data_IF_339239056683
#
_entry.id   IF_339239056683
#
_cell.length_a   1.000
_cell.length_b   1.000
_cell.length_c   1.000
_cell.angle_alpha   90.00
_cell.angle_beta   90.00
_cell.angle_gamma   90.00
#
_symmetry.space_group_name_H-M   'P 1'
#
loop_
_entity.id
_entity.type
_entity.pdbx_description
1 polymer ?
#
# COMPACT_ATOMS: atom_id res chain seq x y z
N UNK A 1 33.70 39.57 34.40
CA UNK A 1 34.84 38.95 35.45
C UNK A 1 33.70 37.77 35.57
N UNK A 2 33.79 36.48 34.87
CA UNK A 2 34.87 35.70 33.87
C UNK A 2 34.56 34.71 33.24
N UNK A 3 34.91 35.04 31.77
CA UNK A 3 34.98 34.00 31.23
C UNK A 3 36.37 32.94 31.49
N UNK A 4 36.00 31.80 30.97
CA UNK A 4 37.35 30.91 31.23
C UNK A 4 37.30 29.40 32.08
N UNK A 5 36.86 28.46 31.18
CA UNK A 5 36.80 27.36 32.07
C UNK A 5 36.61 25.78 31.33
N UNK A 6 37.21 25.69 29.68
CA UNK A 6 37.51 24.96 28.65
C UNK A 6 38.86 25.17 28.45
N UNK A 7 39.76 23.95 29.16
CA UNK A 7 41.04 22.97 28.97
C UNK A 7 41.54 22.75 30.08
N UNK A 8 40.89 21.18 30.12
CA UNK A 8 42.15 20.29 30.06
C UNK A 8 41.73 18.74 29.78
N UNK A 9 41.52 18.04 29.16
CA UNK A 9 41.33 16.57 29.34
C UNK A 9 41.23 16.39 27.61
N UNK A 10 42.67 16.35 26.87
CA UNK A 10 43.22 15.64 25.89
C UNK A 10 44.59 14.98 26.10
N UNK A 11 44.90 13.68 25.98
CA UNK A 11 45.84 12.93 25.66
C UNK A 11 45.67 12.15 26.54
N UNK A 12 45.09 10.78 26.12
CA UNK A 12 45.75 9.66 26.62
C UNK A 12 45.04 9.00 25.20
N UNK A 13 46.30 8.79 24.51
CA UNK A 13 47.52 7.51 24.13
C UNK A 13 46.38 6.39 23.24
N UNK A 14 46.64 6.52 21.75
CA UNK A 14 46.31 5.37 20.88
C UNK A 14 46.82 3.97 21.49
N UNK A 15 46.33 2.80 21.35
CA UNK A 15 46.62 2.13 20.89
C UNK A 15 45.90 0.75 20.87
N UNK A 16 45.27 -0.10 20.13
CA UNK A 16 44.77 -1.74 19.81
C UNK A 16 43.82 -1.54 18.65
N UNK A 17 44.01 -1.42 17.47
CA UNK A 17 43.58 -2.49 16.27
C UNK A 17 44.08 -3.59 16.53
N UNK A 18 43.57 -4.57 17.32
CA UNK A 18 44.29 -6.15 16.82
C UNK A 18 42.71 -6.40 16.65
N UNK A 19 42.41 -7.37 15.40
CA UNK A 19 41.19 -8.14 14.86
C UNK A 19 40.75 -9.40 16.17
N UNK A 20 39.33 -9.24 15.75
CA UNK A 20 38.73 -10.79 15.53
C UNK A 20 38.06 -10.40 14.92
N UNK A 21 38.23 -10.77 13.56
CA UNK A 21 37.53 -11.03 12.35
C UNK A 21 37.41 -12.68 12.47
N UNK A 22 36.16 -13.21 13.64
CA UNK A 22 36.10 -14.57 13.47
C UNK A 22 34.65 -14.50 12.25
N UNK A 23 34.70 -14.74 11.10
CA UNK A 23 33.68 -15.67 10.31
C UNK A 23 33.42 -16.56 11.24
N UNK A 24 32.38 -17.30 10.54
CA UNK A 24 31.85 -19.00 10.51
C UNK A 24 31.30 -19.36 11.90
N UNK A 25 30.23 -20.11 11.44
CA UNK A 25 29.36 -21.27 12.25
C UNK A 25 28.28 -20.47 13.31
N UNK A 26 27.47 -19.81 12.80
CA UNK A 26 26.25 -20.13 13.33
C UNK A 26 24.63 -20.26 12.32
N UNK A 27 25.24 -21.05 11.34
CA UNK A 27 24.36 -21.34 10.26
C UNK A 27 23.64 -22.57 11.03
N UNK A 28 22.45 -22.53 11.84
CA UNK A 28 22.17 -23.76 12.39
C UNK A 28 21.58 -24.44 10.72
N UNK A 29 22.08 -25.64 10.76
CA UNK A 29 21.68 -27.09 10.35
C UNK A 29 19.87 -27.05 9.87
N UNK A 30 19.30 -26.41 9.63
CA UNK A 30 17.84 -27.03 9.43
C UNK A 30 17.70 -28.51 8.86
N UNK A 31 17.40 -29.36 10.33
CA UNK A 31 16.84 -30.63 9.62
C UNK A 31 16.23 -30.85 8.21
N UNK A 32 16.31 -30.71 7.51
CA UNK A 32 15.19 -30.64 6.24
C UNK A 32 15.08 -32.22 6.57
N UNK A 33 13.80 -32.38 6.80
CA UNK A 33 12.58 -33.80 6.74
C UNK A 33 12.90 -34.85 6.18
N UNK A 34 13.82 -36.01 6.81
CA UNK A 34 13.84 -37.27 5.70
C UNK A 34 12.76 -37.59 5.26
N UNK A 35 12.43 -37.46 3.79
CA UNK A 35 11.72 -38.11 2.86
C UNK A 35 12.38 -38.55 1.45
N UNK A 36 13.02 -39.42 1.37
CA UNK A 36 13.49 -40.27 0.22
C UNK A 36 12.40 -40.71 -0.91
N UNK A 37 11.65 -39.51 -1.25
CA UNK A 37 10.55 -39.87 -2.65
C UNK A 37 11.60 -39.51 -3.87
N UNK A 38 12.00 -39.85 -4.33
CA UNK A 38 12.84 -39.67 -5.67
C UNK A 38 11.67 -39.53 -6.61
N UNK A 39 11.64 -37.65 -6.56
CA UNK A 39 10.25 -37.02 -7.84
C UNK A 39 10.86 -37.38 -9.33
N UNK A 40 9.92 -38.52 -9.53
CA UNK A 40 10.26 -38.22 -11.09
C UNK A 40 9.77 -37.52 -12.45
N UNK A 41 10.19 -36.68 -13.32
CA UNK A 41 10.71 -35.90 -14.14
C UNK A 41 8.98 -35.72 -14.44
N UNK A 42 8.07 -34.41 -14.56
CA UNK A 42 6.91 -34.44 -15.54
C UNK A 42 6.71 -35.21 -16.85
N UNK A 43 6.49 -36.33 -17.39
CA UNK A 43 6.51 -36.51 -18.66
C UNK A 43 5.22 -35.53 -19.48
N UNK A 44 5.47 -35.63 -20.98
CA UNK A 44 4.83 -34.67 -21.63
C UNK A 44 3.02 -35.49 -21.73
N UNK A 45 3.08 -36.30 -21.08
CA UNK A 45 1.58 -37.63 -21.01
C UNK A 45 1.21 -36.70 -19.60
N UNK A 46 1.66 -36.36 -19.10
CA UNK A 46 1.03 -35.97 -17.45
C UNK A 46 0.88 -34.42 -17.37
N UNK A 47 1.77 -33.41 -18.73
CA UNK A 47 1.42 -32.15 -18.93
C UNK A 47 0.18 -31.98 -19.91
N UNK A 48 -0.14 -32.97 -20.71
CA UNK A 48 -1.09 -33.01 -21.66
C UNK A 48 -2.37 -33.53 -20.86
N UNK A 49 -2.41 -34.29 -19.54
CA UNK A 49 -3.21 -34.63 -18.84
C UNK A 49 -3.61 -33.36 -17.98
N UNK A 50 -2.81 -32.68 -17.73
CA UNK A 50 -2.82 -31.66 -16.64
C UNK A 50 -3.80 -30.32 -17.80
N UNK A 51 -3.00 -30.08 -18.69
CA UNK A 51 -3.90 -29.18 -19.56
C UNK A 51 -5.56 -29.43 -20.38
N UNK A 52 -5.95 -30.64 -20.24
CA UNK A 52 -7.29 -31.24 -20.35
C UNK A 52 -8.17 -31.38 -19.35
N UNK A 53 -7.71 -30.97 -17.82
CA UNK A 53 -8.73 -30.81 -16.90
C UNK A 53 -9.08 -29.71 -16.43
N UNK A 54 -10.63 -29.57 -17.10
CA UNK A 54 -11.38 -28.55 -16.07
C UNK A 54 -12.39 -29.61 -15.15
N UNK A 55 -11.90 -30.37 -14.08
CA UNK A 55 -12.46 -30.60 -12.96
C UNK A 55 -12.41 -30.49 -12.24
N UNK A 56 -13.08 -30.41 -11.60
CA UNK A 56 -12.74 -30.82 -9.64
C UNK A 56 -13.19 -32.25 -9.47
N UNK A 57 -12.03 -32.95 -8.73
CA UNK A 57 -12.52 -34.02 -8.36
C UNK A 57 -13.46 -33.99 -6.84
N UNK A 58 -14.71 -34.37 -6.92
CA UNK A 58 -15.34 -34.89 -6.03
C UNK A 58 -15.02 -36.16 -5.53
N UNK A 59 -15.09 -36.24 -4.13
CA UNK A 59 -14.97 -37.37 -3.28
C UNK A 59 -16.72 -37.72 -2.99
N UNK A 60 -16.80 -38.40 -3.24
CA UNK A 60 -18.04 -39.15 -3.08
C UNK A 60 -18.69 -39.92 -1.85
N UNK A 61 -19.81 -38.85 -1.35
CA UNK A 61 -20.51 -39.47 0.37
C UNK A 61 -21.72 -38.94 -0.56
N UNK A 62 -22.61 -39.77 0.26
CA UNK A 62 -24.12 -40.14 -0.16
C UNK A 62 -25.17 -39.25 0.76
N UNK A 63 -26.16 -39.29 -0.44
CA UNK A 63 -27.48 -39.15 -0.31
C UNK A 63 -27.89 -37.21 1.20
N UNK A 64 -28.69 -36.50 0.69
CA UNK A 64 -29.75 -36.38 1.39
C UNK A 64 -30.75 -35.08 0.13
N UNK A 65 -31.77 -35.50 -0.09
CA UNK A 65 -32.69 -34.54 -1.18
C UNK A 65 -32.93 -33.15 -0.92
N UNK A 66 -32.76 -32.66 -1.68
CA UNK A 66 -34.07 -31.83 -2.74
C UNK A 66 -33.63 -29.84 -1.65
N UNK A 67 -33.51 -29.30 -2.12
CA UNK A 67 -33.46 -28.05 -2.46
C UNK A 67 -32.74 -26.66 -3.83
N UNK A 68 -33.75 -25.87 -4.13
CA UNK A 68 -33.92 -25.38 -5.49
C UNK A 68 -32.70 -24.29 -4.80
N UNK A 69 -31.54 -23.87 -5.19
CA UNK A 69 -31.06 -22.82 -4.91
C UNK A 69 -30.26 -22.91 -6.66
N UNK A 70 -30.34 -21.93 -7.28
CA UNK A 70 -29.71 -21.17 -8.32
C UNK A 70 -28.49 -20.73 -7.99
N UNK A 71 -27.31 -21.10 -7.91
CA UNK A 71 -26.23 -20.24 -7.96
C UNK A 71 -25.67 -19.43 -8.96
N UNK A 72 -26.41 -18.17 -8.21
CA UNK A 72 -25.59 -16.74 -8.98
C UNK A 72 -24.25 -16.62 -9.32
N UNK A 73 -23.19 -16.68 -9.98
CA UNK A 73 -22.18 -16.17 -10.18
C UNK A 73 -21.62 -15.24 -9.49
N UNK A 74 -20.50 -15.90 -8.16
CA UNK A 74 -20.19 -15.20 -7.31
C UNK A 74 -18.83 -14.16 -7.63
N UNK A 75 -17.88 -13.95 -9.01
CA UNK A 75 -17.27 -13.31 -9.82
C UNK A 75 -17.97 -12.72 -10.70
N UNK A 76 -17.26 -11.04 -11.48
CA UNK A 76 -17.51 -11.01 -12.62
C UNK A 76 -16.85 -11.87 -13.40
N UNK A 77 -15.65 -12.64 -13.55
CA UNK A 77 -15.21 -13.23 -14.46
C UNK A 77 -16.18 -14.65 -15.25
N UNK A 78 -16.83 -14.67 -14.08
CA UNK A 78 -18.12 -16.47 -14.91
C UNK A 78 -19.57 -15.71 -15.44
N UNK A 79 -19.70 -14.51 -14.85
CA UNK A 79 -20.99 -13.59 -15.17
C UNK A 79 -20.63 -12.83 -16.95
N UNK A 80 -18.90 -12.68 -17.00
CA UNK A 80 -19.40 -11.70 -18.42
C UNK A 80 -18.87 -13.02 -19.38
N UNK A 81 -18.55 -14.35 -18.76
CA UNK A 81 -18.15 -15.75 -20.11
C UNK A 81 -19.75 -16.18 -20.47
N UNK A 82 -20.79 -16.15 -19.40
CA UNK A 82 -22.14 -16.27 -19.67
C UNK A 82 -22.70 -15.40 -20.61
N UNK A 83 -22.51 -14.20 -20.11
CA UNK A 83 -22.72 -12.91 -21.18
C UNK A 83 -22.53 -12.97 -22.76
N UNK A 84 -21.57 -13.56 -23.11
CA UNK A 84 -21.04 -13.80 -24.18
C UNK A 84 -21.48 -15.06 -25.01
N UNK A 85 -21.54 -16.09 -24.53
CA UNK A 85 -22.17 -17.38 -24.94
C UNK A 85 -23.57 -17.27 -25.20
N UNK A 86 -24.35 -16.22 -24.51
CA UNK A 86 -26.13 -15.84 -25.35
C UNK A 86 -26.48 -15.21 -25.82
N UNK A 87 -24.92 -14.21 -26.61
CA UNK A 87 -25.16 -13.29 -27.75
C UNK A 87 -25.99 -12.24 -27.30
N UNK A 88 -26.68 -11.90 -26.55
CA UNK A 88 -27.00 -10.88 -25.90
C UNK A 88 -26.68 -9.57 -25.64
N UNK A 89 -26.04 -8.70 -26.58
CA UNK A 89 -25.13 -7.35 -26.26
C UNK A 89 -26.61 -6.26 -25.54
N UNK A 90 -25.93 -6.80 -24.03
CA UNK A 90 -26.81 -5.39 -23.03
C UNK A 90 -25.47 -5.68 -21.91
N UNK A 91 -25.27 -4.43 -22.17
CA UNK A 91 -24.35 -4.09 -20.79
C UNK A 91 -25.24 -3.89 -19.51
N UNK A 92 -24.98 -3.47 -18.52
CA UNK A 92 -25.20 -4.06 -16.95
C UNK A 92 -25.93 -2.46 -16.88
N UNK A 93 -25.13 -1.38 -17.58
CA UNK A 93 -25.33 -0.07 -17.63
C UNK A 93 -26.00 1.00 -18.90
N UNK A 94 -27.28 0.61 -18.95
CA UNK A 94 -27.90 1.13 -19.34
C UNK A 94 -29.55 0.87 -18.93
N UNK A 95 -29.78 1.98 -18.13
CA UNK A 95 -31.46 2.86 -17.79
C UNK A 95 -31.66 2.67 -19.17
N UNK A 96 -33.24 2.35 -19.39
CA UNK A 96 -33.67 2.06 -21.11
C UNK A 96 -34.13 3.31 -21.40
N UNK A 97 -34.70 3.13 -22.63
CA UNK A 97 -34.92 4.70 -23.21
C UNK A 97 -35.47 5.39 -22.76
N UNK A 98 -35.87 6.50 -22.84
CA UNK A 98 -36.80 7.40 -21.67
C UNK A 98 -38.23 7.76 -22.73
N UNK A 99 -39.54 7.32 -22.30
CA UNK A 99 -40.37 7.92 -22.90
C UNK A 99 -41.09 8.63 -23.76
N UNK A 100 -41.46 8.76 -24.61
CA UNK A 100 -41.39 9.78 -25.94
C UNK A 100 -42.73 10.61 -25.35
N UNK A 101 -42.21 12.01 -25.58
CA UNK A 101 -43.02 13.24 -25.36
C UNK A 101 -43.26 14.01 -26.46
N UNK A 102 -44.46 13.57 -27.61
CA UNK A 102 -44.93 13.94 -28.90
C UNK A 102 -45.21 15.17 -28.81
N UNK A 103 -44.21 16.48 -29.48
CA UNK A 103 -44.43 17.40 -29.81
C UNK A 103 -43.39 18.13 -30.41
N UNK A 104 -43.95 19.00 -31.66
CA UNK A 104 -43.10 19.42 -32.65
C UNK A 104 -41.97 20.40 -32.45
N UNK A 105 -41.50 20.76 -33.29
CA UNK A 105 -41.10 21.16 -34.48
C UNK A 105 -39.15 20.98 -35.23
N UNK A 106 -39.27 20.84 -36.31
CA UNK A 106 -38.17 20.42 -37.34
C UNK A 106 -36.79 22.24 -36.67
N UNK A 107 -36.04 21.99 -36.56
CA UNK A 107 -34.77 23.16 -37.13
C UNK A 107 -33.46 22.53 -37.41
N UNK A 108 -32.71 21.69 -38.35
CA UNK A 108 -31.88 22.29 -39.21
C UNK A 108 -30.23 22.14 -38.50
N UNK A 109 -30.01 20.85 -39.46
CA UNK A 109 -28.23 20.64 -39.13
C UNK A 109 -27.70 21.98 -39.30
N UNK A 110 -26.90 22.47 -38.49
CA UNK A 110 -25.77 23.42 -38.94
C UNK A 110 -24.29 22.73 -38.28
N UNK A 111 -23.61 22.22 -39.05
CA UNK A 111 -22.20 22.14 -38.78
C UNK A 111 -22.00 23.13 -38.26
N UNK A 112 -21.32 23.33 -36.70
CA UNK A 112 -20.24 24.40 -35.93
C UNK A 112 -19.37 24.50 -35.62
N UNK A 113 -18.05 24.04 -36.00
CA UNK A 113 -16.89 24.25 -35.30
C UNK A 113 -16.39 23.88 -34.00
N UNK A 114 -15.46 22.72 -33.94
CA UNK A 114 -14.87 22.83 -32.56
C UNK A 114 -14.21 23.97 -32.04
N UNK A 115 -15.10 23.87 -30.53
CA UNK A 115 -14.78 24.41 -29.30
C UNK A 115 -13.46 24.01 -29.21
N UNK A 116 -12.26 25.01 -28.98
CA UNK A 116 -11.15 24.21 -27.85
C UNK A 116 -11.82 24.20 -26.71
N UNK A 117 -12.05 23.58 -26.52
CA UNK A 117 -12.09 23.01 -24.59
C UNK A 117 -10.59 22.98 -24.19
N UNK A 118 -10.64 25.07 -23.85
CA UNK A 118 -9.46 25.22 -23.16
C UNK A 118 -9.81 24.97 -21.64
N UNK A 119 -9.71 23.32 -21.48
CA UNK A 119 -8.79 22.50 -20.05
C UNK A 119 -7.58 23.90 -19.44
N UNK A 120 -8.54 24.73 -18.90
CA UNK A 120 -7.32 25.47 -18.27
C UNK A 120 -6.26 24.29 -17.60
N UNK A 121 -5.25 24.04 -18.18
CA UNK A 121 -4.09 23.82 -17.40
C UNK A 121 -3.42 24.49 -16.78
N UNK A 122 -3.78 24.23 -15.50
CA UNK A 122 -2.90 24.83 -14.33
C UNK A 122 -1.51 24.01 -14.63
N UNK A 123 -0.40 24.98 -14.81
CA UNK A 123 0.79 24.63 -14.98
C UNK A 123 1.08 23.41 -13.64
N UNK A 124 1.15 21.90 -14.28
CA UNK A 124 1.11 21.04 -13.05
C UNK A 124 2.60 21.64 -12.33
N UNK A 125 2.30 22.15 -11.07
CA UNK A 125 3.16 22.62 -10.22
C UNK A 125 3.77 21.38 -10.09
N UNK A 126 5.43 21.49 -11.12
CA UNK A 126 6.37 20.12 -11.04
C UNK A 126 6.84 20.57 -9.28
N UNK A 127 7.00 19.61 -8.67
CA UNK A 127 7.43 19.90 -7.13
C UNK A 127 5.90 19.48 -6.06
N UNK A 128 5.00 18.71 -6.46
CA UNK A 128 3.93 18.72 -5.78
C UNK A 128 3.44 17.11 -5.93
N UNK A 129 4.09 16.35 -6.17
CA UNK A 129 3.73 15.21 -6.36
C UNK A 129 4.42 13.86 -5.02
N UNK A 130 4.01 13.24 -4.36
CA UNK A 130 4.38 12.13 -3.35
C UNK A 130 3.99 10.87 -3.82
N UNK A 131 4.68 10.44 -3.59
CA UNK A 131 4.50 8.14 -3.54
C UNK A 131 4.69 7.77 -1.95
N UNK A 132 3.63 7.14 -1.58
CA UNK A 132 3.83 6.48 -0.38
C UNK A 132 4.43 5.07 -0.47
N UNK A 133 5.37 4.76 -0.33
CA UNK A 133 5.93 3.21 0.02
C UNK A 133 5.22 2.19 1.36
N UNK A 134 5.36 1.01 0.80
CA UNK A 134 4.75 0.03 2.41
C UNK A 134 5.47 0.34 3.78
N UNK A 135 4.64 0.31 4.51
CA UNK A 135 5.06 0.60 5.69
C UNK A 135 5.69 -0.74 6.50
N UNK A 136 6.43 -0.55 7.05
CA UNK A 136 7.35 -1.50 7.48
C UNK A 136 7.07 -1.93 9.57
N UNK A 137 7.15 -3.00 9.90
CA UNK A 137 7.06 -2.88 11.49
C UNK A 137 5.14 -2.76 12.28
N UNK A 138 4.49 -1.90 10.93
CA UNK A 138 2.83 -1.96 11.36
C UNK A 138 2.15 -3.54 10.67
N UNK A 139 1.14 -3.81 11.41
CA UNK A 139 0.17 -4.85 10.58
C UNK A 139 -0.79 -4.11 9.99
N UNK A 140 -1.53 -4.89 8.89
CA UNK A 140 -2.31 -4.45 8.21
C UNK A 140 -3.59 -3.34 8.65
N UNK A 141 -3.86 -4.04 9.87
CA UNK A 141 -4.97 -3.71 10.45
C UNK A 141 -4.33 -2.17 10.95
N UNK A 142 -3.24 -1.86 11.38
CA UNK A 142 -2.81 -0.44 11.60
C UNK A 142 -2.54 0.71 10.69
N UNK A 143 -2.06 -0.15 9.61
CA UNK A 143 -1.78 0.07 8.13
C UNK A 143 -2.66 1.51 7.86
N UNK A 144 -4.02 -0.07 7.97
CA UNK A 144 -5.34 1.04 6.85
C UNK A 144 -5.83 1.97 7.30
N UNK A 145 -6.42 2.02 8.69
CA UNK A 145 -6.15 3.72 8.84
C UNK A 145 -5.33 4.74 8.28
N UNK A 146 -3.74 4.24 8.91
CA UNK A 146 -3.13 4.85 8.75
C UNK A 146 -2.94 5.58 7.22
N UNK A 147 -3.35 4.74 5.98
CA UNK A 147 -3.08 4.88 4.81
C UNK A 147 -3.93 5.57 4.11
N UNK A 148 -5.43 5.59 4.53
CA UNK A 148 -6.43 6.70 3.97
C UNK A 148 -6.09 7.75 4.49
N UNK A 149 -5.86 7.52 5.64
CA UNK A 149 -5.95 9.24 6.46
C UNK A 149 -4.70 10.05 5.39
N UNK A 150 -3.55 9.48 5.46
CA UNK A 150 -2.53 9.89 4.86
C UNK A 150 -2.74 10.54 3.23
N UNK A 151 -3.68 9.61 3.04
CA UNK A 151 -4.16 9.77 1.45
C UNK A 151 -5.25 11.09 1.62
N UNK A 152 -5.84 11.03 2.92
CA UNK A 152 -6.89 11.91 2.81
C UNK A 152 -6.27 13.70 2.37
N UNK A 153 -4.96 13.77 3.72
CA UNK A 153 -4.33 14.78 4.34
C UNK A 153 -3.51 15.51 3.12
N UNK A 154 -2.76 14.52 2.16
CA UNK A 154 -2.12 14.76 1.38
C UNK A 154 -2.51 15.14 0.25
N UNK A 155 -4.16 15.14 -0.45
CA UNK A 155 -4.91 15.93 -1.04
C UNK A 155 -5.39 16.97 -0.43
N UNK A 156 -5.63 16.74 0.39
CA UNK A 156 -6.36 18.31 1.29
C UNK A 156 -5.14 19.85 1.62
N UNK A 157 -3.86 19.14 1.47
CA UNK A 157 -2.77 19.70 1.32
C UNK A 157 -2.14 19.77 -0.43
N UNK A 158 -2.99 19.52 -1.01
CA UNK A 158 -2.53 20.24 -2.32
C UNK A 158 -1.42 19.24 -3.19
N UNK A 159 -1.09 17.93 -2.21
CA UNK A 159 -0.14 17.05 -3.38
C UNK A 159 -0.74 15.97 -3.89
N UNK A 160 -0.30 15.75 -5.34
CA UNK A 160 -0.79 14.56 -6.05
C UNK A 160 -0.12 13.33 -5.59
N UNK A 161 -1.25 12.36 -5.38
CA UNK A 161 -0.38 10.69 -4.83
C UNK A 161 -0.19 10.00 -6.08
N UNK A 162 0.93 10.00 -5.96
CA UNK A 162 1.46 9.11 -7.25
C UNK A 162 1.24 7.09 -6.62
N UNK A 163 0.82 6.77 -7.45
CA UNK A 163 1.64 4.70 -7.52
C UNK A 163 2.53 4.64 -6.68
N UNK A 164 2.63 3.54 -5.70
CA UNK A 164 3.74 3.10 -5.00
C UNK A 164 4.72 2.85 -6.11
N UNK A 165 4.48 1.86 -7.48
CA UNK A 165 5.38 1.11 -8.58
C UNK A 165 5.43 2.85 -9.49
N UNK A 166 5.02 3.78 -9.58
CA UNK A 166 5.46 5.14 -10.31
C UNK A 166 6.68 5.49 -9.87
N UNK A 167 7.94 5.98 -10.93
CA UNK A 167 9.13 6.45 -10.61
C UNK A 167 9.45 7.51 -11.08
N UNK A 168 8.41 8.03 -11.50
CA UNK A 168 8.33 9.24 -11.60
C UNK A 168 8.03 10.68 -11.09
N UNK A 169 8.03 10.28 -9.53
CA UNK A 169 7.66 11.49 -8.70
C UNK A 169 8.42 11.75 -8.04
N UNK A 170 9.25 12.86 -7.39
CA UNK A 170 9.83 13.99 -6.68
C UNK A 170 9.99 13.13 -5.48
N UNK A 171 9.25 12.80 -4.76
CA UNK A 171 9.22 12.83 -3.25
C UNK A 171 8.60 11.53 -3.03
N UNK A 172 9.48 10.69 -1.92
CA UNK A 172 8.80 9.45 -1.71
C UNK A 172 8.84 9.75 0.05
N UNK A 173 7.85 9.13 0.48
CA UNK A 173 7.40 8.85 1.86
C UNK A 173 8.02 6.98 2.24
N UNK A 174 8.67 7.11 2.95
CA UNK A 174 9.17 5.31 3.93
C UNK A 174 8.75 5.52 4.88
N UNK A 175 7.90 4.69 5.59
CA UNK A 175 7.34 4.73 6.59
C UNK A 175 8.11 3.52 8.28
N UNK A 176 7.71 3.39 8.87
CA UNK A 176 9.13 2.67 9.95
C UNK A 176 8.08 2.87 11.24
N UNK A 177 7.87 1.67 11.82
CA UNK A 177 6.80 1.59 12.80
C UNK A 177 7.14 0.57 13.73
N UNK A 178 7.09 0.66 14.71
CA UNK A 178 7.17 -0.38 16.20
C UNK A 178 6.10 0.11 17.47
N UNK A 179 5.54 -0.70 17.86
CA UNK A 179 4.54 -0.44 19.20
C UNK A 179 5.12 -1.58 20.30
N UNK A 180 5.21 -0.90 21.38
CA UNK A 180 5.51 -1.89 22.63
C UNK A 180 5.16 -1.40 23.62
N UNK A 181 4.43 -2.37 24.80
CA UNK A 181 3.65 -1.77 25.85
C UNK A 181 4.66 -1.42 26.75
N UNK A 182 4.53 -0.47 27.54
CA UNK A 182 5.43 0.25 28.69
C UNK A 182 4.18 0.60 29.63
N UNK A 183 4.09 -0.51 30.77
CA UNK A 183 3.52 -0.61 31.83
C UNK A 183 1.91 -0.42 31.12
N UNK A 184 0.99 -0.13 31.87
CA UNK A 184 -0.27 0.35 31.34
C UNK A 184 -0.40 1.37 30.28
N UNK A 185 0.43 1.40 29.12
CA UNK A 185 0.45 2.07 27.96
C UNK A 185 1.51 1.14 27.07
N UNK A 186 0.57 1.73 25.76
CA UNK A 186 1.23 1.20 24.54
C UNK A 186 1.68 2.75 23.93
N UNK A 187 3.39 1.84 23.43
CA UNK A 187 4.26 3.27 23.18
C UNK A 187 3.90 2.89 21.09
N UNK A 188 4.01 4.12 20.59
CA UNK A 188 3.95 3.72 19.06
C UNK A 188 5.49 4.74 18.49
N UNK A 189 6.51 3.93 18.62
CA UNK A 189 7.02 4.75 17.85
C UNK A 189 7.16 4.71 15.98
N UNK A 190 7.54 6.50 15.60
CA UNK A 190 7.16 6.20 13.92
C UNK A 190 8.35 6.90 13.58
N UNK A 191 9.14 7.00 12.25
CA UNK A 191 10.17 7.18 11.40
C UNK A 191 9.44 7.38 9.96
N UNK A 192 9.67 8.48 9.38
CA UNK A 192 9.48 8.60 7.81
C UNK A 192 10.68 9.33 7.51
N UNK A 193 10.96 8.38 6.41
CA UNK A 193 12.46 9.03 5.69
C UNK A 193 11.61 9.75 4.16
N UNK A 194 11.91 10.75 4.04
CA UNK A 194 11.76 11.34 2.84
C UNK A 194 13.05 11.40 2.14
N UNK A 195 13.11 10.79 0.49
CA UNK A 195 13.30 10.61 -0.43
C UNK A 195 13.45 10.97 -1.34
N UNK A 196 14.45 11.12 -2.66
CA UNK A 196 14.36 12.09 -3.86
C UNK A 196 14.03 10.81 -4.66
N UNK A 197 14.13 10.97 -5.89
CA UNK A 197 13.45 10.18 -7.01
C UNK A 197 14.68 8.80 -7.09
N UNK A 198 15.79 9.29 -6.89
CA UNK A 198 17.16 8.41 -6.88
C UNK A 198 17.17 6.89 -5.72
N UNK A 199 16.40 7.74 -4.53
CA UNK A 199 16.22 7.38 -3.23
C UNK A 199 17.05 7.55 -2.34
N UNK A 200 17.55 8.83 -2.64
CA UNK A 200 19.07 9.44 -1.70
C UNK A 200 17.63 9.75 -0.93
N UNK A 201 18.02 9.82 0.66
CA UNK A 201 17.29 10.64 1.86
C UNK A 201 17.62 12.29 1.92
N UNK A 202 16.64 12.58 1.71
CA UNK A 202 16.58 14.46 1.88
C UNK A 202 16.04 14.86 3.17
N UNK A 203 15.32 14.18 4.02
CA UNK A 203 15.00 14.24 5.27
C UNK A 203 14.41 12.99 6.08
N UNK A 204 14.33 13.01 7.53
CA UNK A 204 13.69 12.29 8.49
C UNK A 204 13.13 12.92 9.35
N UNK A 205 11.26 12.94 9.25
CA UNK A 205 10.41 12.58 10.57
C UNK A 205 10.73 11.83 11.25
N UNK A 206 10.43 11.96 12.92
CA UNK A 206 10.36 11.12 13.74
C UNK A 206 9.18 11.49 14.92
N UNK A 207 8.42 10.35 15.65
CA UNK A 207 7.39 11.15 16.29
C UNK A 207 6.54 9.46 16.90
N UNK A 208 6.34 9.85 18.06
CA UNK A 208 5.66 8.94 19.13
C UNK A 208 4.05 9.32 19.87
N UNK A 209 3.30 7.99 19.35
CA UNK A 209 2.27 7.67 20.36
C UNK A 209 1.76 7.81 21.40
N UNK A 210 1.33 7.89 22.46
CA UNK A 210 0.61 7.00 23.70
C UNK A 210 -0.70 6.75 23.70
N UNK A 211 -1.35 5.51 23.90
CA UNK A 211 -2.07 5.02 23.97
C UNK A 211 -2.44 4.04 25.21
N UNK A 212 -3.48 4.09 25.70
CA UNK A 212 -3.71 3.65 27.23
C UNK A 212 -3.94 2.10 26.47
N UNK A 213 -3.48 1.01 27.71
CA UNK A 213 -2.98 -0.42 26.79
C UNK A 213 -1.67 -0.75 27.32
N UNK A 214 -2.35 -1.84 27.11
CA UNK A 214 -0.94 -3.36 27.48
C UNK A 214 -1.80 -4.98 26.82
N UNK A 215 -0.51 -5.68 26.67
CA UNK A 215 -1.20 -6.66 26.10
C UNK A 215 0.24 -7.45 25.60
N UNK A 216 0.18 -8.32 25.37
CA UNK A 216 1.67 -9.37 24.35
C UNK A 216 1.63 -9.00 23.10
N UNK A 217 0.34 -8.57 22.64
CA UNK A 217 0.47 -7.54 21.25
C UNK A 217 0.34 -5.76 21.38
N UNK A 218 1.12 -5.50 21.58
CA UNK A 218 1.08 -3.87 21.30
C UNK A 218 -0.54 -3.34 20.45
N UNK A 219 -0.10 -4.27 19.08
CA UNK A 219 -0.63 -3.48 18.02
C UNK A 219 -2.24 -3.72 18.06
N UNK A 220 -2.95 -5.08 19.08
CA UNK A 220 -4.25 -5.00 18.37
C UNK A 220 -5.09 -3.87 19.66
N UNK A 221 -4.38 -3.52 20.65
CA UNK A 221 -5.11 -2.31 21.50
C UNK A 221 -4.35 -1.01 21.12
N UNK A 222 -4.09 -0.63 19.69
CA UNK A 222 -3.62 0.54 19.36
C UNK A 222 -5.24 1.14 18.27
N UNK A 223 -5.74 2.25 18.80
CA UNK A 223 -6.79 2.70 18.09
C UNK A 223 -6.47 2.66 16.67
N UNK A 224 -7.54 3.01 15.87
CA UNK A 224 -7.41 3.54 14.70
C UNK A 224 -7.27 4.67 14.36
N UNK A 225 -8.20 5.58 15.27
CA UNK A 225 -8.24 6.96 15.59
C UNK A 225 -6.55 7.62 15.85
N UNK A 226 -5.89 7.08 16.62
CA UNK A 226 -4.22 7.19 17.12
C UNK A 226 -3.14 6.69 15.24
N UNK A 227 -4.00 6.18 14.69
CA UNK A 227 -3.33 6.14 13.27
C UNK A 227 -3.22 6.81 12.46
N UNK A 228 -4.94 7.06 12.57
CA UNK A 228 -5.53 8.41 11.56
C UNK A 228 -4.47 10.08 12.51
N UNK A 229 -4.68 10.18 13.50
CA UNK A 229 -3.74 11.32 13.89
C UNK A 229 -2.04 11.01 13.85
N UNK A 230 -1.61 10.26 13.86
CA UNK A 230 -0.11 9.95 12.96
C UNK A 230 0.19 10.30 11.59
N UNK A 231 -0.72 9.84 10.88
CA UNK A 231 -1.08 9.97 9.45
C UNK A 231 -1.26 11.83 9.41
N UNK A 232 -1.88 12.44 9.94
CA UNK A 232 -2.02 14.41 9.94
C UNK A 232 -1.13 14.56 10.45
N UNK A 233 -0.49 14.23 11.34
CA UNK A 233 0.62 14.81 11.70
C UNK A 233 1.91 15.03 10.97
N UNK A 234 2.01 13.54 10.34
CA UNK A 234 3.03 13.09 9.29
C UNK A 234 2.69 14.15 8.26
N UNK A 235 1.34 14.50 7.46
CA UNK A 235 1.62 15.11 6.38
C UNK A 235 2.21 17.01 7.05
N UNK A 236 1.33 17.15 8.14
CA UNK A 236 1.58 18.89 8.50
C UNK A 236 3.46 18.87 8.44
N UNK A 237 4.04 18.33 9.46
CA UNK A 237 5.70 17.80 9.08
C UNK A 237 6.17 17.76 8.25
N UNK A 238 5.75 17.31 7.39
CA UNK A 238 5.98 16.88 5.91
C UNK A 238 6.12 18.43 4.47
N UNK A 239 4.69 18.87 4.81
CA UNK A 239 4.54 20.47 4.56
C UNK A 239 5.31 21.17 5.20
N UNK A 240 5.18 21.53 6.73
CA UNK A 240 6.28 22.27 7.43
C UNK A 240 8.38 22.41 6.81
N UNK A 241 8.40 21.17 6.49
CA UNK A 241 9.60 20.77 5.98
C UNK A 241 10.24 20.89 4.60
N UNK A 242 9.06 21.02 3.33
CA UNK A 242 8.84 21.16 2.18
C UNK A 242 8.98 22.88 2.63
N UNK A 243 8.41 23.67 2.81
CA UNK A 243 8.23 25.13 2.66
C UNK A 243 9.50 25.61 3.28
N UNK A 244 9.97 25.09 4.26
CA UNK A 244 11.66 25.53 4.26
C UNK A 244 12.29 25.28 3.74
N UNK A 245 12.73 23.98 2.55
CA UNK A 245 13.22 23.83 1.84
C UNK A 245 13.19 23.99 0.48
N UNK A 246 12.03 24.24 0.04
CA UNK A 246 11.21 24.50 -1.25
C UNK A 246 11.48 26.22 -1.78
N UNK A 247 12.13 26.93 -1.25
CA UNK A 247 12.11 28.36 -1.38
C UNK A 247 13.63 28.78 -2.11
#
# INVERSE_FOLDING_TARGET
MRLIGKLLSACIVALSVTGCNTSEALTPRAEIGGGSRASTPVTQADTERMARSPRPETYSNQTYRNDTYQPRPQNTLEAQAQAIQSGNQTSPASSGPPPDWQGQSQAEAQSTAAAPQQEASLPAAAGNTIRFLPIIGAPVQAVTPLSRRLGAEARAAGLTIRPSSDTGTEQILKGYFSAFSDGEKITIVYVWDVLDNTGSRLHRMQGQENVPGSGQDPWAAVPSSTMELIAAKTIQDYMSWRQSHGG
#
